data_IF_317668731433
#
_entry.id   IF_317668731433
#
_cell.length_a   1.000
_cell.length_b   1.000
_cell.length_c   1.000
_cell.angle_alpha   90.00
_cell.angle_beta   90.00
_cell.angle_gamma   90.00
#
_symmetry.space_group_name_H-M   'P 1'
#
loop_
_entity.id
_entity.type
_entity.pdbx_description
1 polymer ?
#
# COMPACT_ATOMS: atom_id res chain seq x y z
N UNK A 1 -28.54 -2.58 2.51
CA UNK A 1 -29.12 -1.30 1.98
C UNK A 1 -28.21 -0.58 1.08
N UNK A 2 -27.04 0.36 1.77
CA UNK A 2 -26.54 0.87 0.98
C UNK A 2 -26.43 0.53 -0.36
N UNK A 3 -25.97 -0.68 -0.60
CA UNK A 3 -25.71 -0.84 -1.93
C UNK A 3 -26.57 -1.04 -3.37
N UNK A 4 -27.86 -1.12 -2.23
CA UNK A 4 -29.17 -1.38 -2.90
C UNK A 4 -29.77 0.03 -3.49
N UNK A 5 -29.71 0.69 -1.93
CA UNK A 5 -30.55 2.07 -2.40
C UNK A 5 -29.46 3.28 -3.01
N UNK A 6 -28.34 3.01 -2.75
CA UNK A 6 -27.24 4.35 -3.24
C UNK A 6 -25.99 4.15 -4.49
N UNK A 7 -26.20 2.45 -4.39
CA UNK A 7 -25.66 2.29 -5.63
C UNK A 7 -26.26 1.45 -6.75
N UNK A 8 -27.79 1.06 -6.71
CA UNK A 8 -28.35 0.25 -7.51
C UNK A 8 -28.11 -1.08 -7.69
N UNK A 9 -27.32 -1.82 -7.13
CA UNK A 9 -27.11 -3.45 -6.76
C UNK A 9 -28.59 -3.81 -6.81
N UNK A 10 -28.68 -4.66 -7.33
CA UNK A 10 -30.17 -5.56 -7.16
C UNK A 10 -29.79 -6.72 -5.68
N UNK A 11 -30.62 -6.59 -4.71
CA UNK A 11 -31.09 -7.08 -3.77
C UNK A 11 -30.51 -8.39 -3.47
N UNK A 12 -31.20 -9.44 -4.58
CA UNK A 12 -31.15 -10.14 -4.65
C UNK A 12 -29.86 -11.62 -5.23
N UNK A 13 -28.51 -10.05 -5.88
CA UNK A 13 -27.46 -10.42 -6.20
C UNK A 13 -26.48 -10.47 -4.73
N UNK A 14 -26.64 -9.10 -4.13
CA UNK A 14 -26.15 -8.59 -3.21
C UNK A 14 -26.34 -9.66 -1.66
N UNK A 15 -27.51 -10.09 -1.54
CA UNK A 15 -27.38 -11.67 -1.01
C UNK A 15 -27.14 -12.87 -1.69
N UNK A 16 -27.04 -12.97 -2.39
CA UNK A 16 -26.67 -14.36 -2.92
C UNK A 16 -24.93 -14.22 -2.53
N UNK A 17 -24.61 -12.99 -3.32
CA UNK A 17 -22.94 -13.08 -3.05
C UNK A 17 -22.23 -13.00 -1.68
N UNK A 18 -23.13 -12.31 -1.02
CA UNK A 18 -23.13 -12.40 0.48
C UNK A 18 -23.19 -13.91 1.20
N UNK A 19 -24.22 -14.61 0.72
CA UNK A 19 -24.50 -15.97 1.27
C UNK A 19 -23.39 -17.16 0.99
N UNK A 20 -22.04 -16.97 0.26
CA UNK A 20 -21.25 -17.50 -0.58
C UNK A 20 -19.83 -17.25 -0.09
N UNK A 21 -19.95 -16.22 1.09
CA UNK A 21 -19.10 -15.58 1.64
C UNK A 21 -18.42 -16.72 2.56
N UNK A 22 -17.11 -16.99 2.91
CA UNK A 22 -16.92 -17.76 4.20
C UNK A 22 -15.91 -17.23 5.15
N UNK A 23 -16.08 -17.31 6.49
CA UNK A 23 -15.95 -16.73 7.84
C UNK A 23 -14.12 -16.94 7.68
N UNK A 24 -13.22 -16.06 7.84
CA UNK A 24 -11.77 -16.42 7.67
C UNK A 24 -11.41 -16.20 9.30
N UNK A 25 -11.44 -17.13 10.06
CA UNK A 25 -10.72 -16.59 11.47
C UNK A 25 -9.28 -16.14 11.37
N UNK A 26 -8.59 -16.42 10.44
CA UNK A 26 -7.09 -16.39 10.19
C UNK A 26 -7.41 -14.91 9.70
N UNK A 27 -7.87 -14.52 9.04
CA UNK A 27 -8.05 -12.78 8.80
C UNK A 27 -8.09 -12.13 10.06
N UNK A 28 -9.14 -12.17 10.53
CA UNK A 28 -9.59 -11.45 12.54
C UNK A 28 -7.90 -11.61 13.08
N UNK A 29 -7.27 -12.88 13.20
CA UNK A 29 -5.89 -13.20 13.89
C UNK A 29 -5.04 -12.12 13.54
N UNK A 30 -4.91 -12.62 12.36
CA UNK A 30 -3.67 -11.20 11.70
C UNK A 30 -4.04 -9.64 11.33
N UNK A 31 -5.13 -9.34 11.38
CA UNK A 31 -5.39 -7.89 11.73
C UNK A 31 -5.13 -7.52 12.91
N UNK A 32 -5.76 -8.19 13.93
CA UNK A 32 -5.37 -8.15 15.27
C UNK A 32 -3.86 -7.83 15.82
N UNK A 33 -2.58 -8.06 14.90
CA UNK A 33 -1.58 -8.25 15.03
C UNK A 33 -0.48 -7.74 14.66
N UNK A 34 -0.61 -6.64 13.54
CA UNK A 34 0.22 -6.22 12.37
C UNK A 34 1.50 -6.02 12.98
N UNK A 35 2.24 -6.46 11.86
CA UNK A 35 3.38 -6.68 11.83
C UNK A 35 4.45 -5.09 12.34
N UNK A 36 3.98 -3.90 11.74
CA UNK A 36 4.03 -2.78 11.82
C UNK A 36 4.46 -2.23 13.17
N UNK A 37 2.95 -2.65 13.85
CA UNK A 37 2.92 -2.24 15.19
C UNK A 37 3.45 -3.09 16.14
N UNK A 38 4.13 -4.40 15.66
CA UNK A 38 4.59 -5.61 16.98
C UNK A 38 6.35 -5.85 16.89
N UNK A 39 6.22 -4.62 15.68
CA UNK A 39 7.82 -5.44 15.26
C UNK A 39 8.80 -4.20 15.88
N UNK A 40 10.20 -4.94 16.44
CA UNK A 40 11.15 -3.70 16.51
C UNK A 40 11.92 -3.20 15.10
N UNK A 41 12.15 -1.98 14.63
CA UNK A 41 12.96 -1.52 13.54
C UNK A 41 14.06 -3.10 13.04
N UNK A 42 14.98 -3.59 13.89
CA UNK A 42 15.67 -4.39 13.12
C UNK A 42 14.78 -5.90 12.85
N UNK A 43 13.83 -6.10 13.73
CA UNK A 43 12.71 -7.77 13.17
C UNK A 43 11.80 -7.17 11.57
N UNK A 44 11.91 -5.71 11.50
CA UNK A 44 10.97 -5.56 10.40
C UNK A 44 11.94 -5.21 9.09
N UNK A 45 12.83 -4.70 9.44
CA UNK A 45 13.96 -4.39 8.41
C UNK A 45 15.20 -5.74 8.17
N UNK A 46 14.59 -7.03 8.60
CA UNK A 46 15.42 -8.36 8.02
C UNK A 46 13.98 -8.84 7.69
N UNK A 47 12.85 -8.38 7.30
CA UNK A 47 11.56 -9.10 6.26
C UNK A 47 12.14 -8.64 5.56
N UNK A 48 12.37 -7.42 4.99
CA UNK A 48 12.80 -7.07 3.94
C UNK A 48 13.96 -6.65 2.93
N UNK A 49 14.80 -6.54 3.69
CA UNK A 49 15.94 -5.88 3.65
C UNK A 49 17.22 -7.33 2.97
N UNK A 50 16.49 -8.02 2.13
CA UNK A 50 17.37 -9.34 2.22
C UNK A 50 18.07 -8.93 0.91
N UNK A 51 18.99 -9.73 0.78
CA UNK A 51 20.33 -9.44 -0.33
C UNK A 51 19.11 -10.22 -1.84
N UNK A 52 19.00 -11.28 -1.54
CA UNK A 52 17.85 -11.42 -2.62
C UNK A 52 16.38 -10.54 -2.84
N UNK A 53 16.28 -10.08 -2.17
CA UNK A 53 15.09 -8.92 -2.59
C UNK A 53 15.66 -7.27 -3.37
N UNK A 54 16.76 -6.93 -2.58
CA UNK A 54 17.56 -5.93 -3.24
C UNK A 54 18.34 -6.73 -4.45
N UNK A 55 18.76 -7.64 -5.01
CA UNK A 55 19.22 -8.63 -6.02
C UNK A 55 17.63 -8.44 -7.60
N UNK A 56 17.00 -9.48 -6.48
CA UNK A 56 15.58 -9.20 -7.52
C UNK A 56 14.83 -7.66 -8.18
N UNK A 57 14.74 -6.83 -6.64
CA UNK A 57 14.80 -5.42 -7.19
C UNK A 57 15.27 -4.80 -8.44
N UNK A 58 16.90 -4.64 -8.29
CA UNK A 58 17.33 -4.47 -9.94
C UNK A 58 17.24 -5.09 -10.76
N UNK A 59 17.02 -6.16 -10.97
CA UNK A 59 16.48 -7.43 -12.31
C UNK A 59 15.20 -6.50 -12.60
N UNK A 60 14.31 -5.76 -11.61
CA UNK A 60 13.28 -6.00 -11.73
C UNK A 60 13.15 -4.40 -12.65
N UNK A 61 13.85 -3.33 -11.97
CA UNK A 61 14.26 -2.54 -12.88
C UNK A 61 15.15 -2.39 -14.19
N UNK A 62 16.04 -3.49 -14.28
CA UNK A 62 16.57 -3.51 -15.72
C UNK A 62 15.14 -3.74 -16.64
N UNK A 63 14.58 -5.03 -15.75
CA UNK A 63 13.37 -5.86 -16.92
C UNK A 63 12.24 -4.95 -17.44
N UNK A 64 11.80 -3.44 -16.42
CA UNK A 64 11.29 -3.05 -16.86
C UNK A 64 11.44 -1.16 -16.65
N UNK A 65 12.88 -1.16 -17.83
CA UNK A 65 13.14 -0.06 -17.48
C UNK A 65 12.05 1.17 -18.08
N UNK A 66 11.60 1.01 -19.30
CA UNK A 66 10.60 1.52 -20.26
C UNK A 66 9.73 2.20 -19.37
N UNK A 67 8.68 1.57 -18.98
CA UNK A 67 7.80 1.44 -18.16
C UNK A 67 7.93 2.61 -16.75
N UNK A 68 8.86 2.06 -16.15
CA UNK A 68 9.28 2.91 -15.23
C UNK A 68 10.33 4.40 -15.14
N UNK A 69 10.23 4.63 -15.79
CA UNK A 69 11.17 5.82 -16.72
C UNK A 69 9.93 6.71 -16.92
N UNK A 70 9.15 5.90 -17.69
CA UNK A 70 7.92 6.90 -17.91
C UNK A 70 6.98 7.23 -16.80
N UNK A 71 6.83 6.13 -15.80
CA UNK A 71 5.89 6.71 -14.72
C UNK A 71 6.96 7.63 -13.86
N UNK A 72 8.09 7.58 -13.68
CA UNK A 72 8.62 8.59 -13.10
C UNK A 72 8.82 10.19 -13.75
N UNK A 73 8.96 10.30 -15.27
CA UNK A 73 8.40 11.39 -15.74
C UNK A 73 7.92 11.60 -15.81
N UNK A 74 6.68 11.11 -15.97
CA UNK A 74 4.66 12.02 -15.27
C UNK A 74 4.70 11.82 -14.11
N UNK A 75 5.23 10.84 -12.95
CA UNK A 75 4.43 11.47 -11.66
C UNK A 75 5.65 11.99 -10.98
N UNK A 76 6.96 11.94 -11.47
CA UNK A 76 8.02 12.58 -10.89
C UNK A 76 8.33 11.88 -9.56
N UNK A 77 7.85 10.37 -9.46
CA UNK A 77 8.24 9.64 -8.28
C UNK A 77 9.88 8.85 -8.59
N UNK A 78 10.82 8.64 -8.54
CA UNK A 78 12.24 7.97 -8.46
C UNK A 78 11.18 6.05 -8.78
N UNK A 79 11.88 5.62 -9.33
CA UNK A 79 11.78 4.45 -10.22
C UNK A 79 12.27 3.19 -8.90
N UNK A 80 12.92 3.45 -8.30
CA UNK A 80 13.54 2.95 -7.14
C UNK A 80 12.73 3.17 -5.90
N UNK A 81 11.50 4.22 -5.84
CA UNK A 81 10.90 4.03 -4.76
C UNK A 81 9.50 3.03 -4.84
N UNK A 82 8.91 3.19 -6.76
CA UNK A 82 7.99 2.83 -7.03
C UNK A 82 8.44 1.79 -7.02
N UNK A 83 9.33 1.11 -7.68
CA UNK A 83 10.13 -0.81 -7.60
C UNK A 83 10.29 -1.26 -5.87
N UNK A 84 10.54 -0.35 -4.77
CA UNK A 84 10.67 -0.46 -3.64
C UNK A 84 9.20 -1.33 -2.47
N UNK A 85 8.54 -0.27 -3.30
CA UNK A 85 7.10 -0.02 -2.53
C UNK A 85 6.37 -1.74 -3.37
N UNK A 86 6.69 -1.84 -4.51
CA UNK A 86 5.82 -3.34 -4.80
C UNK A 86 7.00 -4.24 -4.32
N UNK A 87 7.97 -4.59 -4.04
CA UNK A 87 8.90 -4.75 -3.55
C UNK A 87 8.85 -5.40 -2.25
N UNK A 88 8.22 -4.30 -1.22
CA UNK A 88 7.84 -4.82 0.01
C UNK A 88 6.20 -5.18 0.04
N UNK A 89 5.39 -4.97 -0.53
CA UNK A 89 3.99 -5.84 -1.00
C UNK A 89 3.49 -7.06 -1.24
N UNK A 90 4.62 -6.95 -2.41
CA UNK A 90 4.25 -8.22 -3.42
C UNK A 90 5.71 -8.98 -3.63
N UNK A 91 7.20 -8.53 -3.14
CA UNK A 91 8.05 -9.43 -3.48
C UNK A 91 7.69 -9.24 -5.07
N UNK A 92 7.78 -7.85 -5.80
CA UNK A 92 7.79 -7.55 -6.92
C UNK A 92 6.58 -9.05 -8.27
N UNK A 93 5.32 -9.04 -7.33
CA UNK A 93 4.63 -9.76 -7.94
C UNK A 93 4.41 -11.34 -7.46
N UNK A 94 5.62 -11.20 -6.54
CA UNK A 94 5.12 -13.34 -6.67
C UNK A 94 4.57 -13.64 -5.20
N UNK A 95 3.83 -12.60 -4.66
CA UNK A 95 2.85 -12.54 -3.09
C UNK A 95 1.95 -11.77 -3.26
N UNK A 96 0.71 -11.88 -3.95
CA UNK A 96 -0.74 -11.16 -3.99
C UNK A 96 -1.30 -11.14 -3.06
N UNK A 97 -1.21 -12.39 -2.72
CA UNK A 97 -2.57 -12.49 -1.44
C UNK A 97 -3.03 -13.91 -2.53
N UNK A 98 -4.07 -14.98 -1.52
CA UNK A 98 -4.64 -16.52 -1.43
C UNK A 98 -5.94 -15.89 -1.32
N UNK A 99 -6.19 -15.45 -0.48
CA UNK A 99 -7.41 -15.25 0.11
C UNK A 99 -8.26 -14.66 -0.97
N UNK A 100 -9.82 -15.13 -0.62
CA UNK A 100 -10.85 -14.53 -1.78
C UNK A 100 -11.14 -13.24 -0.72
N UNK A 101 -10.92 -12.01 -1.59
CA UNK A 101 -11.17 -10.60 -1.04
C UNK A 101 -13.07 -10.32 -0.63
N UNK A 102 -13.42 -11.18 -1.33
CA UNK A 102 -15.21 -11.38 -0.33
C UNK A 102 -15.15 -11.73 0.97
N UNK A 103 -14.54 -12.61 0.90
CA UNK A 103 -14.80 -13.71 2.36
C UNK A 103 -13.33 -12.70 3.74
N UNK A 104 -12.35 -11.97 2.89
CA UNK A 104 -11.84 -11.10 3.94
C UNK A 104 -12.55 -9.73 4.38
N UNK A 105 -13.20 -9.13 3.40
CA UNK A 105 -14.09 -8.25 4.38
C UNK A 105 -15.08 -8.43 4.29
N UNK A 106 -16.06 -9.69 4.17
CA UNK A 106 -17.21 -10.00 4.94
C UNK A 106 -16.97 -10.30 6.58
N UNK A 107 -15.89 -10.80 6.49
CA UNK A 107 -15.13 -11.36 7.84
C UNK A 107 -15.20 -10.08 8.84
N UNK A 108 -13.97 -9.12 8.23
CA UNK A 108 -13.68 -8.58 8.96
C UNK A 108 -14.89 -7.12 9.19
N UNK A 109 -15.23 -7.03 8.43
CA UNK A 109 -16.87 -6.23 8.47
C UNK A 109 -17.76 -6.01 9.14
N UNK A 110 -17.85 -7.89 9.69
CA UNK A 110 -18.95 -8.39 10.15
C UNK A 110 -18.39 -8.54 11.72
N UNK A 111 -17.07 -8.99 12.07
CA UNK A 111 -16.34 -9.64 12.90
C UNK A 111 -15.38 -8.79 14.06
N UNK A 112 -15.09 -8.39 13.49
CA UNK A 112 -13.93 -7.36 13.99
C UNK A 112 -14.56 -6.73 14.76
N UNK A 113 -14.08 -6.40 15.80
CA UNK A 113 -14.47 -5.29 17.20
C UNK A 113 -14.09 -3.76 16.41
N UNK A 114 -12.77 -3.55 16.36
CA UNK A 114 -12.20 -2.31 16.02
C UNK A 114 -12.90 -1.52 14.59
N UNK A 115 -12.17 -2.66 13.75
CA UNK A 115 -12.66 -1.85 12.80
C UNK A 115 -13.63 -2.08 11.64
N UNK A 116 -14.68 -3.01 12.09
CA UNK A 116 -15.94 -3.26 11.32
C UNK A 116 -16.42 -2.32 10.40
N UNK A 117 -16.67 -1.04 10.74
CA UNK A 117 -16.96 0.07 9.93
C UNK A 117 -16.16 0.60 9.06
N UNK A 118 -14.91 0.56 8.87
CA UNK A 118 -13.95 0.44 7.93
C UNK A 118 -13.83 -0.44 6.72
N UNK A 119 -13.86 -1.97 7.52
CA UNK A 119 -14.04 -3.00 6.70
C UNK A 119 -15.63 -3.15 5.89
N UNK A 120 -16.87 -2.83 6.33
CA UNK A 120 -17.85 -2.85 5.81
C UNK A 120 -17.66 -1.38 4.75
N UNK A 121 -16.98 -0.52 4.94
CA UNK A 121 -16.94 0.60 3.80
C UNK A 121 -16.15 -0.21 2.34
N UNK A 122 -14.89 -0.78 2.58
CA UNK A 122 -14.21 -1.27 2.33
C UNK A 122 -14.95 -2.71 1.20
N UNK A 123 -15.76 -2.64 1.61
CA UNK A 123 -16.57 -4.05 1.62
C UNK A 123 -17.61 -4.02 0.04
N UNK A 124 -18.30 -2.29 0.91
CA UNK A 124 -19.39 -1.31 -0.54
C UNK A 124 -18.69 -0.92 -1.42
N UNK A 125 -17.00 -0.52 -1.49
CA UNK A 125 -16.07 0.04 -2.74
C UNK A 125 -15.76 -1.40 -3.52
N UNK A 126 -15.65 -2.69 -2.34
CA UNK A 126 -15.31 -3.55 -3.34
C UNK A 126 -16.51 -3.92 -4.41
N UNK A 127 -17.78 -4.06 -4.21
CA UNK A 127 -18.69 -4.53 -4.96
C UNK A 127 -18.84 -3.29 -6.19
N UNK A 128 -18.79 -2.22 -5.76
CA UNK A 128 -18.49 -1.33 -6.59
C UNK A 128 -17.47 -1.55 -8.25
N UNK A 129 -16.15 -1.79 -7.47
CA UNK A 129 -15.25 -1.81 -8.15
C UNK A 129 -15.07 -3.11 -9.26
N UNK A 130 -15.84 -4.15 -8.60
CA UNK A 130 -16.01 -5.51 -9.50
C UNK A 130 -17.22 -5.24 -10.40
N UNK A 131 -17.85 -4.56 -10.54
CA UNK A 131 -18.65 -4.23 -11.31
C UNK A 131 -17.96 -3.45 -12.17
N UNK A 132 -17.53 -2.51 -12.09
CA UNK A 132 -16.62 -1.08 -12.71
C UNK A 132 -16.16 -1.87 -13.61
N UNK A 133 -15.25 -2.80 -12.92
CA UNK A 133 -13.98 -3.51 -13.87
C UNK A 133 -14.34 -4.91 -14.72
N UNK A 134 -15.89 -5.00 -14.62
CA UNK A 134 -16.40 -6.51 -14.83
C UNK A 134 -15.35 -7.72 -14.31
N UNK A 135 -15.14 -7.70 -13.08
CA UNK A 135 -14.11 -8.62 -12.22
C UNK A 135 -15.27 -9.32 -11.77
N UNK A 136 -14.99 -10.71 -11.50
CA UNK A 136 -15.76 -12.27 -10.60
C UNK A 136 -15.64 -12.00 -9.33
N UNK A 137 -16.62 -11.13 -8.68
CA UNK A 137 -16.28 -10.86 -7.35
C UNK A 137 -16.02 -11.99 -6.07
N UNK A 138 -16.47 -13.01 -6.71
CA UNK A 138 -16.29 -14.02 -6.05
C UNK A 138 -14.81 -14.96 -5.92
N UNK A 139 -14.22 -14.74 -7.43
CA UNK A 139 -12.89 -15.17 -7.94
C UNK A 139 -11.51 -14.04 -7.62
N UNK A 140 -12.13 -12.69 -7.17
CA UNK A 140 -11.17 -11.96 -6.84
C UNK A 140 -9.92 -12.37 -5.22
N UNK A 141 -8.40 -12.57 -5.60
CA UNK A 141 -7.99 -12.49 -4.72
C UNK A 141 -7.08 -11.73 -3.94
N UNK A 142 -6.72 -11.71 -2.91
CA UNK A 142 -5.68 -10.75 -2.34
C UNK A 142 -5.34 -11.33 -0.86
N UNK A 143 -4.89 -9.88 -0.04
CA UNK A 143 -4.35 -10.52 1.39
C UNK A 143 -5.26 -10.73 2.10
N UNK A 144 -5.07 -10.92 3.51
CA UNK A 144 -6.14 -11.15 4.57
C UNK A 144 -7.14 -10.26 5.10
N UNK A 145 -6.22 -9.28 4.52
CA UNK A 145 -7.22 -7.98 4.89
C UNK A 145 -7.85 -7.14 3.53
N UNK A 146 -8.14 -8.13 2.61
CA UNK A 146 -8.57 -7.45 1.49
C UNK A 146 -7.68 -6.65 0.62
N UNK A 147 -6.17 -6.32 0.68
CA UNK A 147 -5.62 -5.86 -0.47
C UNK A 147 -5.18 -6.61 -1.38
N UNK A 148 -5.33 -6.04 -2.86
CA UNK A 148 -5.48 -6.26 -3.71
C UNK A 148 -3.93 -5.98 -4.95
N UNK A 149 -3.73 -7.04 -6.11
CA UNK A 149 -2.77 -6.63 -6.79
C UNK A 149 -1.00 -6.96 -6.49
N UNK A 150 -0.63 -6.39 -7.39
CA UNK A 150 0.92 -5.83 -7.32
C UNK A 150 1.08 -5.08 -6.21
N UNK A 151 0.37 -3.84 -6.36
CA UNK A 151 0.41 -2.75 -5.30
C UNK A 151 -0.36 -3.44 -3.88
N UNK A 152 -1.33 -4.16 -4.04
CA UNK A 152 -2.09 -4.69 -2.54
C UNK A 152 -2.61 -3.18 -2.08
N UNK A 153 -3.41 -2.63 -3.14
CA UNK A 153 -4.18 -2.10 -3.12
C UNK A 153 -5.66 -2.09 -2.50
N UNK A 154 -6.03 -1.82 -1.61
CA UNK A 154 -7.89 -1.76 -0.80
C UNK A 154 -8.62 -1.12 -1.96
N UNK A 155 -9.86 -1.79 -1.72
CA UNK A 155 -10.90 -1.37 -2.73
C UNK A 155 -11.00 0.27 -2.78
N UNK A 156 -11.16 0.69 -2.27
CA UNK A 156 -10.77 2.36 -2.26
C UNK A 156 -9.77 2.96 -3.07
N UNK A 157 -8.79 2.44 -2.61
CA UNK A 157 -7.33 3.30 -2.64
C UNK A 157 -7.50 2.59 -4.55
N UNK A 158 -7.49 1.39 -5.09
CA UNK A 158 -7.95 0.89 -6.27
C UNK A 158 -9.05 1.66 -7.05
N UNK A 159 -10.04 2.34 -6.61
CA UNK A 159 -11.17 2.96 -7.18
C UNK A 159 -10.84 4.73 -7.66
N UNK A 160 -10.19 4.83 -6.38
CA UNK A 160 -9.75 6.00 -6.39
C UNK A 160 -8.66 6.59 -7.07
N UNK A 161 -7.34 5.70 -7.06
CA UNK A 161 -5.95 5.93 -7.70
C UNK A 161 -5.04 5.08 -8.38
N UNK A 162 -5.73 4.01 -8.83
CA UNK A 162 -5.52 3.01 -10.20
C UNK A 162 -5.92 3.61 -11.17
N UNK A 163 -4.78 3.53 -12.02
CA UNK A 163 -4.85 4.13 -13.89
C UNK A 163 -5.09 2.72 -14.56
N UNK A 164 -5.51 2.97 -15.95
CA UNK A 164 -4.79 2.28 -17.18
C UNK A 164 -3.70 3.19 -17.50
N UNK A 165 -2.82 2.43 -17.62
CA UNK A 165 -1.68 2.98 -17.85
C UNK A 165 -0.67 2.60 -18.63
N UNK A 166 -1.11 1.39 -19.48
CA UNK A 166 -0.50 0.89 -20.51
C UNK A 166 -1.67 0.69 -21.75
N UNK A 167 -2.84 1.79 -21.65
CA UNK A 167 -3.55 2.45 -22.29
C UNK A 167 -4.82 1.44 -23.17
N UNK A 168 -4.48 -0.04 -22.72
CA UNK A 168 -5.91 -1.01 -23.18
C UNK A 168 -6.86 -0.73 -23.32
N UNK A 169 -7.38 0.51 -22.48
CA UNK A 169 -8.71 0.93 -21.86
C UNK A 169 -9.45 0.36 -20.55
N UNK A 170 -8.43 -0.84 -19.74
CA UNK A 170 -8.71 -1.47 -18.69
C UNK A 170 -7.89 -1.37 -17.23
N UNK A 171 -7.92 -0.90 -16.35
CA UNK A 171 -7.23 -1.01 -15.23
C UNK A 171 -7.09 -2.25 -14.18
N UNK A 172 -6.15 -2.95 -14.39
CA UNK A 172 -5.92 -4.36 -14.05
C UNK A 172 -4.55 -4.36 -13.15
N UNK A 173 -4.81 -4.26 -11.88
CA UNK A 173 -3.46 -4.41 -11.14
C UNK A 173 -3.08 -5.71 -10.75
N UNK A 174 -3.53 -6.80 -11.16
CA UNK A 174 -3.47 -8.08 -10.85
C UNK A 174 -2.50 -9.03 -11.93
N UNK A 175 -2.75 -8.62 -13.29
CA UNK A 175 -2.15 -8.61 -14.53
C UNK A 175 -1.20 -7.79 -15.27
N UNK A 176 -1.79 -6.75 -15.62
CA UNK A 176 -1.11 -5.48 -15.95
C UNK A 176 -0.13 -4.68 -15.00
N UNK A 177 1.39 -5.73 -15.83
CA UNK A 177 2.68 -4.47 -14.55
C UNK A 177 2.48 -3.17 -14.48
N UNK A 178 2.19 -2.87 -16.15
CA UNK A 178 2.80 -1.32 -16.24
C UNK A 178 1.14 -0.43 -15.24
N UNK A 179 0.06 -1.11 -15.46
CA UNK A 179 -1.22 -0.17 -14.46
C UNK A 179 -0.81 -0.16 -13.06
N UNK A 180 0.29 -1.30 -12.83
CA UNK A 180 0.51 -1.69 -11.05
C UNK A 180 1.58 -0.66 -10.68
N UNK A 181 3.06 -0.38 -11.86
CA UNK A 181 3.48 0.91 -11.90
C UNK A 181 3.06 2.29 -11.65
N UNK A 182 2.44 1.98 -12.80
CA UNK A 182 1.52 3.51 -13.12
C UNK A 182 0.72 3.77 -11.58
N UNK A 183 0.27 2.92 -11.59
CA UNK A 183 -0.91 3.50 -10.61
C UNK A 183 -0.05 3.42 -8.80
N UNK A 184 0.69 2.94 -8.53
CA UNK A 184 1.76 2.76 -7.56
C UNK A 184 2.24 4.43 -7.60
N UNK A 185 2.61 4.73 -8.88
CA UNK A 185 3.54 6.10 -8.85
C UNK A 185 2.54 7.56 -8.57
N UNK A 186 0.65 7.04 -9.40
CA UNK A 186 0.23 7.88 -9.41
C UNK A 186 -0.51 8.32 -7.32
N UNK A 187 -0.78 6.98 -7.03
CA UNK A 187 -0.57 6.97 -5.09
C UNK A 187 0.08 7.58 -4.59
N UNK A 188 1.43 7.77 -5.13
CA UNK A 188 1.89 8.66 -4.30
C UNK A 188 2.09 10.28 -4.73
N UNK A 189 1.81 10.36 -5.89
CA UNK A 189 1.70 11.58 -6.61
C UNK A 189 0.65 12.72 -5.97
N UNK A 190 -0.58 11.92 -5.72
CA UNK A 190 -1.76 11.96 -5.12
C UNK A 190 -2.15 12.04 -3.75
N UNK A 191 -1.16 11.95 -3.16
CA UNK A 191 -0.76 12.15 -1.59
C UNK A 191 0.73 13.05 -1.22
N UNK A 192 1.12 13.47 -2.40
CA UNK A 192 1.65 14.46 -2.34
C UNK A 192 3.25 14.36 -2.55
N UNK A 193 3.78 13.54 -3.26
CA UNK A 193 4.92 13.54 -3.35
C UNK A 193 5.22 14.57 -4.15
N UNK A 194 6.67 15.28 -3.73
CA UNK A 194 7.13 16.30 -4.19
C UNK A 194 8.20 15.51 -5.33
N UNK A 195 7.84 16.33 -6.27
CA UNK A 195 9.23 15.96 -7.35
C UNK A 195 10.82 16.29 -6.93
N UNK A 196 12.04 16.08 -6.98
CA UNK A 196 13.59 16.20 -6.74
C UNK A 196 13.08 16.34 -4.38
N UNK A 197 11.99 16.59 -4.32
CA UNK A 197 12.58 16.33 -2.60
C UNK A 197 12.81 15.14 -2.06
N UNK A 198 13.42 15.62 -0.89
CA UNK A 198 14.27 14.51 -0.32
C UNK A 198 13.15 13.64 0.65
N UNK A 199 13.11 12.43 1.03
CA UNK A 199 12.56 11.34 1.60
C UNK A 199 12.92 11.54 3.40
N UNK A 200 14.28 11.03 3.75
CA UNK A 200 14.55 11.28 4.93
C UNK A 200 16.12 11.95 5.18
N UNK A 201 16.01 12.86 5.91
CA UNK A 201 17.60 12.80 6.58
C UNK A 201 18.21 12.48 7.81
N UNK A 202 19.22 11.91 7.92
CA UNK A 202 19.85 11.06 9.28
C UNK A 202 20.26 12.48 9.93
N UNK A 203 19.93 12.28 11.11
CA UNK A 203 20.44 13.56 12.03
C UNK A 203 21.35 13.14 13.02
N UNK A 204 22.54 13.22 13.02
CA UNK A 204 23.32 13.38 14.54
C UNK A 204 23.24 14.31 15.43
N UNK A 205 23.48 13.44 16.71
CA UNK A 205 23.28 14.75 17.90
C UNK A 205 23.60 15.83 17.95
N UNK A 206 24.67 16.11 17.09
CA UNK A 206 25.57 17.52 17.11
C UNK A 206 25.12 18.10 16.28
N UNK A 207 24.23 18.08 15.39
CA UNK A 207 23.30 18.63 14.36
C UNK A 207 21.84 18.97 14.44
N UNK A 208 21.40 18.70 15.53
CA UNK A 208 19.67 18.61 16.37
C UNK A 208 19.43 20.02 16.26
N UNK A 209 20.31 20.57 16.71
CA UNK A 209 19.55 22.25 16.46
C UNK A 209 19.35 23.31 15.46
N UNK A 210 20.31 22.16 13.82
CA UNK A 210 20.10 22.81 12.74
C UNK A 210 18.56 22.66 12.17
N UNK A 211 18.54 21.71 12.54
CA UNK A 211 16.79 21.56 12.17
C UNK A 211 15.93 21.67 12.68
N UNK A 212 15.83 22.02 14.05
CA UNK A 212 15.47 22.84 14.64
C UNK A 212 15.42 24.90 14.80
N UNK A 213 14.41 24.83 13.82
CA UNK A 213 14.53 26.32 13.50
C UNK A 213 12.83 26.80 14.06
N UNK A 214 13.04 27.86 14.95
CA UNK A 214 11.62 28.22 16.02
C UNK A 214 10.48 28.61 15.22
N UNK A 215 11.04 29.60 14.21
CA UNK A 215 10.39 30.44 13.30
C UNK A 215 9.27 29.75 11.93
N UNK A 216 10.02 28.51 11.61
CA UNK A 216 9.35 27.87 10.31
C UNK A 216 8.30 26.93 10.58
N UNK A 217 7.12 26.80 10.13
CA UNK A 217 5.86 25.41 10.66
C UNK A 217 6.86 24.39 11.02
N UNK A 218 6.38 24.16 12.07
CA UNK A 218 6.80 22.74 12.74
C UNK A 218 6.06 21.64 11.61
N UNK A 219 5.17 21.80 10.98
CA UNK A 219 4.14 21.09 10.51
C UNK A 219 4.96 20.30 9.45
N UNK A 220 6.28 20.46 8.83
CA UNK A 220 6.69 19.73 7.37
C UNK A 220 7.88 18.64 8.04
N UNK A 221 8.10 19.06 9.26
CA UNK A 221 9.01 17.61 9.60
C UNK A 221 8.76 16.62 10.60
N UNK A 222 8.98 15.30 10.52
CA UNK A 222 8.79 14.19 11.03
C UNK A 222 10.08 13.40 11.90
N UNK A 223 9.80 13.83 13.21
CA UNK A 223 11.37 13.54 13.81
C UNK A 223 10.89 11.83 14.38
N UNK A 224 11.90 11.07 13.66
CA UNK A 224 11.65 9.46 13.57
C UNK A 224 13.37 9.07 14.37
N UNK A 225 12.86 8.23 15.08
CA UNK A 225 14.04 7.09 15.77
C UNK A 225 13.41 5.92 15.62
N UNK A 226 14.77 4.89 15.27
CA UNK A 226 14.44 3.34 15.02
C UNK A 226 16.22 3.07 16.09
N UNK A 227 15.60 2.03 16.93
CA UNK A 227 16.93 1.63 17.19
C UNK A 227 17.18 0.08 16.12
N UNK A 228 18.85 0.58 16.04
CA UNK A 228 19.14 -0.63 15.03
C UNK A 228 20.50 -1.39 15.65
N UNK A 229 20.53 -3.01 15.71
CA UNK A 229 21.68 -3.63 16.85
C UNK A 229 21.73 -2.57 17.93
N UNK A 230 20.78 -2.06 18.67
CA UNK A 230 20.80 -1.45 20.12
C UNK A 230 21.61 -0.14 19.81
N UNK A 231 22.18 0.95 18.88
CA UNK A 231 22.67 1.70 18.67
C UNK A 231 20.96 2.61 17.97
N UNK A 232 20.83 3.86 18.67
CA UNK A 232 19.67 4.56 18.55
C UNK A 232 19.97 5.58 16.71
N UNK A 233 19.20 5.25 16.05
CA UNK A 233 19.46 6.36 14.83
C UNK A 233 18.32 7.32 14.83
N UNK A 234 18.53 8.59 14.54
CA UNK A 234 17.92 9.68 14.72
C UNK A 234 17.49 10.57 12.96
N UNK A 235 16.29 10.34 12.30
CA UNK A 235 16.13 11.14 10.92
C UNK A 235 15.14 11.85 11.83
N UNK A 236 14.88 12.99 10.27
CA UNK A 236 13.60 13.85 9.95
C UNK A 236 13.23 13.14 8.38
N UNK A 237 11.98 13.27 8.69
CA UNK A 237 11.12 12.83 7.49
C UNK A 237 10.36 14.09 6.64
N UNK A 238 10.15 14.09 5.74
CA UNK A 238 9.74 15.36 4.82
C UNK A 238 8.49 14.72 4.56
N UNK A 239 7.56 15.46 3.37
CA UNK A 239 6.45 15.06 2.94
C UNK A 239 6.78 14.05 1.89
N UNK A 240 7.79 13.61 1.17
CA UNK A 240 7.74 12.55 0.37
C UNK A 240 8.18 11.17 1.83
N UNK A 241 8.23 11.50 2.87
CA UNK A 241 8.49 10.38 3.68
C UNK A 241 6.77 10.18 4.24
N UNK A 242 6.31 11.44 4.17
CA UNK A 242 4.53 11.39 4.60
C UNK A 242 3.83 10.59 3.43
N UNK A 243 4.26 10.67 2.46
CA UNK A 243 3.68 10.23 1.08
C UNK A 243 4.08 8.58 0.96
N UNK A 244 4.81 7.88 1.47
CA UNK A 244 4.93 6.68 1.59
C UNK A 244 4.69 6.20 2.79
N UNK A 245 4.53 6.81 3.99
CA UNK A 245 3.45 6.77 4.67
C UNK A 245 2.18 6.47 4.97
N UNK A 246 1.76 7.35 4.10
CA UNK A 246 0.18 6.57 3.89
C UNK A 246 -0.04 5.76 3.13
N UNK A 247 0.96 5.06 2.31
CA UNK A 247 0.25 3.65 1.98
C UNK A 247 0.23 2.83 2.89
N UNK A 248 0.30 2.56 4.01
CA UNK A 248 0.51 1.81 4.98
C UNK A 248 0.96 1.86 6.71
N UNK A 249 0.41 3.80 6.82
CA UNK A 249 -0.01 4.09 8.09
C UNK A 249 1.34 3.82 8.78
N UNK A 250 2.61 3.72 8.66
CA UNK A 250 3.27 3.09 9.16
C UNK A 250 5.01 3.94 9.11
N UNK A 251 5.87 4.62 10.03
CA UNK A 251 7.37 4.30 9.76
C UNK A 251 7.84 3.75 9.83
N UNK A 252 8.33 2.26 10.14
CA UNK A 252 9.15 1.18 9.59
C UNK A 252 8.85 0.51 8.21
N UNK A 253 7.71 0.58 7.95
CA UNK A 253 6.99 0.81 6.53
C UNK A 253 7.69 1.42 5.40
N UNK A 254 7.74 3.19 6.07
CA UNK A 254 8.32 4.02 4.78
C UNK A 254 9.96 3.93 4.99
N UNK A 255 10.45 3.45 6.46
CA UNK A 255 12.17 3.25 6.45
C UNK A 255 12.50 2.01 5.07
N UNK A 256 11.25 1.16 5.67
CA UNK A 256 11.66 -0.38 5.09
C UNK A 256 11.48 -0.18 3.26
N UNK A 257 10.78 0.92 2.85
CA UNK A 257 10.13 1.52 1.33
C UNK A 257 11.94 1.98 0.85
N UNK A 258 12.25 3.23 1.88
CA UNK A 258 13.71 3.83 1.91
C UNK A 258 14.67 3.10 1.37
N UNK A 259 14.88 2.43 2.27
CA UNK A 259 16.03 1.17 2.57
C UNK A 259 16.47 0.13 1.33
N UNK A 260 15.20 -0.41 0.96
CA UNK A 260 15.29 -1.31 -0.26
C UNK A 260 15.32 -0.68 -1.64
#
# INVERSE_FOLDING_TARGET
DELVNEHGFEESYVINVLKQAKKRKTALNSVARPAEKTKTWDDYRAIFLKKKRISDGKKFIQNNITVLDRAEKEFGVPKEVITAILGVETDYGNIMGSYRVIDSLTTLGFDDPRRSKFFKSELIQFFILTRENNLDILKVKGSYAGAMGYGQFISSSYRAYAIDFDGDGYVDLFNSLEDAIGSTANYLKRHGWKKEGSIVTRVYPNNVRKFYKPHESLTQFIPLTFTENGEELHFVGDDNFRAIARYNISDVYAMAVYYL
#
